data_IF_657431843541
#
_entry.id   IF_657431843541
#
_cell.length_a   1.000
_cell.length_b   1.000
_cell.length_c   1.000
_cell.angle_alpha   90.00
_cell.angle_beta   90.00
_cell.angle_gamma   90.00
#
_symmetry.space_group_name_H-M   'P 1'
#
loop_
_entity.id
_entity.type
_entity.pdbx_description
1 polymer ?
#
# COMPACT_ATOMS: atom_id res chain seq x y z
N UNK A 1 -15.30 -10.53 -90.85
CA UNK A 1 -16.23 -10.23 -90.29
C UNK A 1 -16.33 -10.28 -88.24
N UNK A 2 -15.82 -9.80 -87.79
CA UNK A 2 -15.00 -9.54 -86.54
C UNK A 2 -16.13 -9.46 -85.10
N UNK A 3 -16.44 -10.73 -84.68
CA UNK A 3 -17.68 -10.15 -83.65
C UNK A 3 -16.45 -10.10 -82.18
N UNK A 4 -16.67 -9.26 -81.22
CA UNK A 4 -16.77 -8.93 -80.24
C UNK A 4 -17.45 -9.34 -79.37
N UNK A 5 -16.69 -10.00 -78.27
CA UNK A 5 -17.56 -10.86 -76.88
C UNK A 5 -17.47 -9.97 -76.00
N UNK A 6 -17.84 -9.05 -75.27
CA UNK A 6 -17.72 -8.36 -74.15
C UNK A 6 -17.85 -9.25 -72.67
N UNK A 7 -16.71 -9.22 -72.27
CA UNK A 7 -16.35 -10.13 -70.52
C UNK A 7 -17.46 -8.97 -69.97
N UNK A 8 -18.34 -9.48 -68.98
CA UNK A 8 -18.79 -8.68 -67.66
C UNK A 8 -17.65 -8.67 -66.69
N UNK A 9 -17.05 -7.61 -65.73
CA UNK A 9 -16.42 -8.23 -64.68
C UNK A 9 -17.61 -7.67 -63.37
N UNK A 10 -17.85 -8.66 -62.81
CA UNK A 10 -18.01 -8.13 -61.62
C UNK A 10 -17.84 -7.79 -60.44
N UNK A 11 -17.86 -6.87 -59.87
CA UNK A 11 -16.85 -6.12 -58.79
C UNK A 11 -18.15 -6.45 -57.42
N UNK A 12 -17.17 -6.86 -56.60
CA UNK A 12 -17.40 -7.21 -55.50
C UNK A 12 -17.52 -6.40 -54.40
N UNK A 13 -18.38 -5.31 -54.42
CA UNK A 13 -18.02 -5.00 -52.62
C UNK A 13 -18.13 -5.02 -51.78
N UNK A 14 -16.92 -5.22 -51.11
CA UNK A 14 -16.63 -5.89 -49.16
C UNK A 14 -17.57 -4.79 -48.44
N UNK A 15 -18.19 -5.20 -47.33
CA UNK A 15 -18.56 -4.91 -46.35
C UNK A 15 -17.26 -4.42 -45.68
N UNK A 16 -16.71 -3.13 -45.69
CA UNK A 16 -16.02 -2.90 -44.58
C UNK A 16 -16.58 -2.65 -42.82
N UNK A 17 -17.24 -3.70 -42.29
CA UNK A 17 -17.51 -3.17 -40.37
C UNK A 17 -16.91 -2.27 -40.07
N UNK A 18 -17.20 -1.41 -39.65
CA UNK A 18 -16.88 -0.44 -38.64
C UNK A 18 -17.28 -0.45 -37.25
N UNK A 19 -16.31 -1.37 -37.11
CA UNK A 19 -16.71 -1.14 -35.19
C UNK A 19 -17.11 0.47 -34.75
N UNK A 20 -18.09 0.62 -33.87
CA UNK A 20 -18.25 1.55 -33.64
C UNK A 20 -17.51 1.98 -31.89
N UNK A 21 -16.66 2.80 -32.09
CA UNK A 21 -15.76 2.89 -31.00
C UNK A 21 -16.91 2.75 -30.03
N UNK A 22 -16.07 1.84 -28.76
CA UNK A 22 -16.96 1.56 -27.28
C UNK A 22 -17.00 2.87 -26.90
N UNK A 23 -18.13 2.98 -26.45
CA UNK A 23 -18.12 4.74 -25.77
C UNK A 23 -17.80 4.06 -24.46
N UNK A 24 -16.87 5.13 -23.74
CA UNK A 24 -16.38 5.12 -22.49
C UNK A 24 -17.36 5.13 -21.53
N UNK A 25 -17.66 4.39 -20.71
CA UNK A 25 -18.92 4.79 -19.99
C UNK A 25 -18.28 5.54 -19.35
N UNK A 26 -18.98 6.41 -18.93
CA UNK A 26 -19.28 7.96 -18.12
C UNK A 26 -19.25 7.58 -16.64
N UNK A 27 -18.15 8.21 -16.06
CA UNK A 27 -18.09 8.05 -14.27
C UNK A 27 -19.75 8.74 -13.43
N UNK A 28 -20.14 7.84 -12.93
CA UNK A 28 -21.47 8.46 -12.17
C UNK A 28 -20.35 9.74 -10.68
N UNK A 29 -20.60 10.25 -11.23
CA UNK A 29 -19.25 12.10 -10.46
C UNK A 29 -20.44 12.22 -9.09
N UNK A 30 -21.40 11.46 -9.36
CA UNK A 30 -23.06 12.01 -8.02
C UNK A 30 -22.90 11.19 -7.56
N UNK A 31 -22.54 9.74 -7.74
CA UNK A 31 -23.15 8.73 -7.15
C UNK A 31 -21.31 8.60 -6.29
N UNK A 32 -20.53 8.90 -6.81
CA UNK A 32 -19.21 8.80 -6.09
C UNK A 32 -19.33 9.85 -4.83
N UNK A 33 -19.79 11.33 -4.87
CA UNK A 33 -19.99 11.96 -4.01
C UNK A 33 -21.07 12.02 -3.18
N UNK A 34 -22.08 11.37 -3.39
CA UNK A 34 -22.70 10.54 -2.55
C UNK A 34 -22.10 9.65 -1.54
N UNK A 35 -21.26 8.93 -2.19
CA UNK A 35 -20.96 7.83 -1.35
C UNK A 35 -20.22 8.39 -0.65
N UNK A 36 -18.96 9.19 -0.90
CA UNK A 36 -17.86 9.49 -0.12
C UNK A 36 -18.33 10.12 0.96
N UNK A 37 -19.59 11.37 0.52
CA UNK A 37 -20.28 12.51 1.28
C UNK A 37 -18.96 13.49 0.99
N UNK A 38 -18.49 13.85 0.13
CA UNK A 38 -17.55 14.67 -0.40
C UNK A 38 -17.94 15.38 -1.99
N UNK A 39 -18.19 16.30 -2.31
CA UNK A 39 -17.78 17.23 -3.38
C UNK A 39 -15.98 17.00 -4.32
N UNK A 40 -16.53 16.82 -5.34
CA UNK A 40 -15.30 16.47 -6.48
C UNK A 40 -15.11 17.46 -7.26
N UNK A 41 -13.90 17.62 -8.30
CA UNK A 41 -14.13 18.16 -9.69
C UNK A 41 -13.84 16.98 -10.39
N UNK A 42 -14.50 16.88 -11.85
CA UNK A 42 -14.64 16.40 -13.13
C UNK A 42 -13.36 17.11 -13.80
N UNK A 43 -12.21 16.23 -14.46
CA UNK A 43 -11.07 16.89 -15.28
C UNK A 43 -11.84 15.82 -16.91
N UNK A 44 -12.58 16.98 -17.78
CA UNK A 44 -12.88 16.45 -18.98
C UNK A 44 -11.80 15.84 -19.74
N UNK A 45 -10.53 16.41 -19.95
CA UNK A 45 -9.37 16.35 -20.46
C UNK A 45 -8.90 14.99 -20.22
N UNK A 46 -8.49 14.28 -19.38
CA UNK A 46 -8.03 13.08 -18.49
C UNK A 46 -8.95 12.17 -18.00
N UNK A 47 -10.84 12.64 -18.31
CA UNK A 47 -11.59 11.58 -18.20
C UNK A 47 -11.41 11.26 -16.49
N UNK A 48 -11.28 12.31 -15.77
CA UNK A 48 -10.83 11.86 -14.19
C UNK A 48 -11.66 12.72 -12.89
N UNK A 49 -12.72 12.16 -12.40
CA UNK A 49 -13.30 12.80 -11.36
C UNK A 49 -12.31 12.59 -10.10
N UNK A 50 -12.07 13.35 -9.57
CA UNK A 50 -11.61 13.54 -7.93
C UNK A 50 -12.43 14.08 -6.77
N UNK A 51 -12.02 13.20 -6.00
CA UNK A 51 -12.84 14.63 -4.17
C UNK A 51 -11.36 14.44 -3.32
N UNK A 52 -11.58 15.79 -2.78
CA UNK A 52 -10.51 15.68 -1.84
C UNK A 52 -11.00 16.07 -0.26
N UNK A 53 -10.06 15.79 0.55
CA UNK A 53 -9.99 16.19 1.91
C UNK A 53 -8.79 16.76 2.48
N UNK A 54 -8.90 17.74 2.85
CA UNK A 54 -7.96 18.60 3.74
C UNK A 54 -7.58 18.16 5.06
N UNK A 55 -6.33 18.16 5.29
CA UNK A 55 -6.19 18.27 7.14
C UNK A 55 -6.32 19.27 7.37
N UNK A 56 -7.32 20.10 8.00
CA UNK A 56 -7.75 21.39 8.63
C UNK A 56 -7.89 21.26 10.16
N UNK A 57 -7.87 19.59 10.31
CA UNK A 57 -8.11 19.10 11.97
C UNK A 57 -6.97 19.24 12.76
N UNK A 58 -6.03 19.44 11.90
CA UNK A 58 -4.40 19.20 12.87
C UNK A 58 -3.58 20.63 12.76
N UNK A 59 -2.91 21.31 12.78
CA UNK A 59 -2.30 22.70 12.52
C UNK A 59 -0.65 21.40 12.91
N UNK A 60 -0.22 21.39 11.22
CA UNK A 60 1.21 20.79 10.83
C UNK A 60 2.14 22.02 10.84
N UNK A 61 2.89 21.83 11.33
CA UNK A 61 4.59 22.63 10.91
C UNK A 61 5.27 21.68 10.19
N UNK A 62 5.70 22.76 9.63
CA UNK A 62 6.74 22.06 8.56
C UNK A 62 8.05 23.10 8.79
N UNK A 63 9.35 22.97 8.56
CA UNK A 63 10.49 23.89 9.23
C UNK A 63 10.10 25.64 10.00
N UNK A 64 9.12 24.91 11.44
CA UNK A 64 9.14 26.03 11.73
C UNK A 64 7.88 27.08 11.04
N UNK A 65 7.14 26.40 10.47
CA UNK A 65 5.86 26.78 9.34
C UNK A 65 5.07 26.16 9.26
N UNK A 66 3.68 27.03 9.66
CA UNK A 66 2.35 26.09 9.78
C UNK A 66 2.24 26.11 8.62
N UNK A 67 2.05 24.78 7.61
CA UNK A 67 1.82 24.73 6.51
C UNK A 67 0.54 24.83 6.12
N UNK A 68 0.09 25.44 5.24
CA UNK A 68 -1.80 25.38 4.84
C UNK A 68 -2.19 23.54 3.88
N UNK A 69 -3.05 23.40 4.02
CA UNK A 69 -3.11 22.07 3.46
C UNK A 69 -2.82 22.09 1.85
N UNK A 70 -3.27 23.10 1.56
CA UNK A 70 -3.07 23.55 -0.36
C UNK A 70 -1.42 23.16 -0.64
N UNK A 71 -0.55 23.12 0.09
CA UNK A 71 0.90 22.65 -0.06
C UNK A 71 1.20 21.19 -0.02
N UNK A 72 0.20 20.73 -0.06
CA UNK A 72 0.34 18.73 -0.11
C UNK A 72 0.09 18.24 1.51
N UNK A 73 -0.91 18.63 2.05
CA UNK A 73 -1.94 18.30 3.39
C UNK A 73 -3.04 17.62 3.39
N UNK A 74 -3.53 17.76 1.61
CA UNK A 74 -5.00 17.11 1.32
C UNK A 74 -4.97 15.91 0.71
N UNK A 75 -5.50 14.90 1.38
CA UNK A 75 -6.13 13.63 0.83
C UNK A 75 -7.45 13.69 0.11
N UNK A 76 -7.00 12.50 -0.92
CA UNK A 76 -7.46 12.61 -2.46
C UNK A 76 -7.97 11.37 -2.87
N UNK A 77 -9.10 11.05 -3.62
CA UNK A 77 -9.04 10.10 -4.39
C UNK A 77 -10.09 10.21 -5.72
N UNK A 78 -9.48 9.48 -6.63
CA UNK A 78 -9.42 9.87 -8.26
C UNK A 78 -9.75 9.10 -9.08
N UNK A 79 -10.56 8.86 -9.69
CA UNK A 79 -11.94 7.79 -10.56
C UNK A 79 -11.79 7.90 -11.97
N UNK A 80 -11.57 6.60 -12.71
CA UNK A 80 -11.01 6.88 -13.95
C UNK A 80 -12.42 5.40 -14.72
N UNK A 81 -12.79 5.99 -15.58
CA UNK A 81 -13.67 5.01 -16.47
C UNK A 81 -12.37 3.48 -16.95
N UNK A 82 -12.86 2.24 -16.68
CA UNK A 82 -11.46 1.44 -16.70
C UNK A 82 -12.79 0.12 -17.73
N UNK A 83 -12.92 -0.02 -18.92
CA UNK A 83 -13.79 -0.62 -19.28
C UNK A 83 -15.30 -0.57 -19.15
N UNK A 84 -15.60 -2.17 -18.36
CA UNK A 84 -16.93 -1.62 -17.84
C UNK A 84 -16.74 -1.64 -16.16
N UNK A 85 -15.64 -1.40 -15.69
CA UNK A 85 -15.43 -0.95 -14.65
C UNK A 85 -15.16 0.51 -14.18
N UNK A 86 -14.38 0.78 -12.93
CA UNK A 86 -13.84 1.61 -12.43
C UNK A 86 -12.10 1.78 -12.14
N UNK A 87 -11.00 2.41 -12.38
CA UNK A 87 -9.83 2.59 -11.46
C UNK A 87 -10.20 3.50 -10.45
N UNK A 88 -9.62 3.72 -9.17
CA UNK A 88 -9.64 4.40 -7.97
C UNK A 88 -8.08 4.24 -7.77
N UNK A 89 -7.33 5.61 -7.64
CA UNK A 89 -5.91 5.83 -6.87
C UNK A 89 -6.48 6.86 -6.03
N UNK A 90 -5.40 6.88 -4.84
CA UNK A 90 -5.67 7.83 -3.82
C UNK A 90 -4.32 8.27 -3.12
N UNK A 91 -4.42 9.18 -2.55
CA UNK A 91 -3.28 9.55 -1.26
C UNK A 91 -3.73 10.08 0.02
N UNK A 92 -3.56 9.53 1.03
CA UNK A 92 -4.35 10.00 2.20
C UNK A 92 -3.32 10.36 2.99
N UNK A 93 -3.49 11.61 3.82
CA UNK A 93 -2.91 12.26 4.58
C UNK A 93 -3.03 11.41 5.92
N UNK A 94 -2.07 11.25 6.28
CA UNK A 94 -1.78 10.65 8.18
C UNK A 94 -1.09 11.10 8.90
N UNK A 95 -1.42 10.72 10.78
CA UNK A 95 -0.43 10.66 11.76
C UNK A 95 0.01 9.17 11.71
N UNK A 96 1.13 9.15 12.47
CA UNK A 96 1.54 8.06 13.17
C UNK A 96 0.49 6.95 13.70
N UNK A 97 -0.19 7.11 14.29
CA UNK A 97 -1.54 6.45 14.81
C UNK A 97 -2.84 6.30 14.74
N UNK A 98 -2.88 7.01 13.30
CA UNK A 98 -3.65 6.56 12.14
C UNK A 98 -3.70 6.07 11.10
N UNK A 99 -2.24 5.78 10.68
CA UNK A 99 -1.57 4.63 9.30
C UNK A 99 -2.13 3.06 9.80
N UNK A 100 -1.84 2.92 10.68
CA UNK A 100 -2.38 1.48 11.08
C UNK A 100 -3.66 0.91 11.15
N UNK A 101 -4.74 1.76 11.98
CA UNK A 101 -5.66 1.55 11.77
C UNK A 101 -6.53 2.31 10.75
N UNK A 102 -6.34 2.95 9.46
CA UNK A 102 -6.36 3.58 8.42
C UNK A 102 -6.79 2.37 7.11
N UNK A 103 -5.32 1.99 7.19
CA UNK A 103 -5.39 0.74 6.22
C UNK A 103 -5.56 -0.27 6.61
N UNK A 104 -6.37 -0.97 7.93
CA UNK A 104 -6.62 -2.15 8.33
C UNK A 104 -8.08 -1.89 7.59
N UNK A 105 -8.75 -0.78 7.74
CA UNK A 105 -10.23 -0.71 6.82
C UNK A 105 -10.36 -0.38 5.64
N UNK A 106 -8.70 0.36 4.82
CA UNK A 106 -8.58 -0.29 3.43
C UNK A 106 -9.04 -1.43 2.99
N UNK A 107 -7.95 -2.12 3.74
CA UNK A 107 -7.88 -3.50 3.34
C UNK A 107 -8.79 -4.23 3.38
N UNK A 108 -9.88 -3.79 4.66
CA UNK A 108 -11.57 -4.93 4.82
C UNK A 108 -12.28 -4.56 3.74
N UNK A 109 -12.65 -2.88 3.80
CA UNK A 109 -13.19 -2.68 2.32
C UNK A 109 -12.85 -3.05 0.85
N UNK A 110 -11.61 -3.94 0.73
CA UNK A 110 -11.33 -4.32 -0.50
C UNK A 110 -10.28 -3.48 -1.49
N UNK A 111 -10.00 -2.13 -0.60
CA UNK A 111 -9.26 -1.47 -1.73
C UNK A 111 -7.42 -2.10 -0.96
N UNK A 112 -7.12 -1.50 -2.29
CA UNK A 112 -5.47 -1.70 -1.89
C UNK A 112 -4.69 -0.82 -1.89
N UNK A 113 -3.27 -1.17 -0.49
CA UNK A 113 -2.59 -0.12 -0.11
C UNK A 113 -1.47 -0.59 -0.96
N UNK A 114 -0.70 0.77 -1.60
CA UNK A 114 -0.11 0.84 -2.46
C UNK A 114 1.72 1.31 -2.42
N UNK A 115 1.67 2.42 -1.32
CA UNK A 115 2.51 2.73 -0.88
C UNK A 115 2.74 3.51 0.72
N UNK A 116 3.86 3.61 1.59
CA UNK A 116 3.71 4.58 2.82
C UNK A 116 4.94 5.10 2.79
N UNK A 117 4.77 6.57 3.21
CA UNK A 117 6.19 7.46 3.33
C UNK A 117 5.64 8.71 3.92
N UNK A 118 6.67 9.45 3.78
CA UNK A 118 6.36 10.78 4.23
C UNK A 118 7.30 11.65 3.13
N UNK A 119 6.42 12.84 2.74
CA UNK A 119 6.94 13.78 1.93
C UNK A 119 7.84 14.84 2.40
N UNK A 120 8.10 15.36 3.95
CA UNK A 120 8.57 16.07 4.61
C UNK A 120 9.57 15.65 5.39
N UNK A 121 10.98 16.63 5.88
CA UNK A 121 11.75 16.25 6.42
C UNK A 121 10.94 17.78 8.02
N UNK A 122 11.09 17.70 8.99
CA UNK A 122 10.89 18.44 10.15
C UNK A 122 9.81 18.94 10.20
N UNK A 123 8.57 17.94 9.91
CA UNK A 123 7.10 18.08 9.91
C UNK A 123 7.23 17.53 11.53
N UNK A 124 6.23 18.69 12.22
CA UNK A 124 5.45 18.35 13.49
C UNK A 124 4.29 18.64 13.34
N UNK A 125 3.43 17.27 14.17
CA UNK A 125 3.38 16.37 13.68
C UNK A 125 4.00 15.55 12.72
N UNK A 126 4.39 14.33 12.66
CA UNK A 126 5.01 13.32 11.43
C UNK A 126 3.63 12.93 10.49
N UNK A 127 3.84 13.59 9.71
CA UNK A 127 2.75 13.29 8.39
C UNK A 127 2.95 12.41 7.71
N UNK A 128 2.38 11.64 7.22
CA UNK A 128 2.80 9.84 6.36
C UNK A 128 1.80 10.20 5.27
N UNK A 129 1.80 9.63 4.58
CA UNK A 129 1.16 9.43 2.45
C UNK A 129 0.93 7.75 2.53
N UNK A 130 -0.16 7.39 2.64
CA UNK A 130 -0.67 5.90 2.24
C UNK A 130 -1.42 6.13 1.06
N UNK A 131 -0.83 5.53 0.08
CA UNK A 131 -1.52 5.65 -1.27
C UNK A 131 -2.48 4.50 -1.26
N UNK A 132 -3.83 4.59 -1.18
CA UNK A 132 -4.62 3.70 -1.75
C UNK A 132 -5.02 3.28 -3.30
N UNK A 133 -5.24 2.29 -3.52
CA UNK A 133 -6.23 1.62 -4.98
C UNK A 133 -7.22 0.73 -4.97
N UNK A 134 -7.35 0.97 -6.33
CA UNK A 134 -8.68 -0.47 -6.49
C UNK A 134 -9.40 -0.59 -7.66
N UNK A 135 -9.70 -1.42 -8.05
CA UNK A 135 -10.50 -1.81 -9.87
C UNK A 135 -11.89 -2.19 -9.27
N UNK A 136 -12.35 -1.69 -9.97
CA UNK A 136 -13.88 -2.62 -9.57
C UNK A 136 -15.49 -1.46 -10.33
N UNK A 137 -16.65 -1.68 -9.47
CA UNK A 137 -17.31 -0.88 -9.14
C UNK A 137 -17.11 0.74 -8.13
N UNK A 138 -17.27 1.84 -9.37
CA UNK A 138 -17.12 3.22 -8.39
C UNK A 138 -17.67 3.51 -7.18
N UNK A 139 -19.28 2.99 -6.83
CA UNK A 139 -20.01 3.15 -5.36
C UNK A 139 -18.70 2.34 -4.39
N UNK A 140 -18.57 1.08 -4.49
CA UNK A 140 -18.01 0.17 -3.82
C UNK A 140 -16.62 1.16 -3.28
N UNK A 141 -15.66 1.35 -4.06
CA UNK A 141 -15.09 2.20 -3.91
C UNK A 141 -14.41 3.22 -3.48
N UNK A 142 -15.64 4.14 -3.79
CA UNK A 142 -16.09 5.59 -3.23
C UNK A 142 -16.50 5.36 -1.67
N UNK A 143 -17.20 3.97 -1.37
CA UNK A 143 -17.73 4.16 -0.16
C UNK A 143 -16.23 3.42 1.14
N UNK A 144 -15.38 2.57 0.15
CA UNK A 144 -14.35 2.09 1.10
C UNK A 144 -13.53 3.33 1.31
N UNK A 145 -13.51 4.25 0.17
CA UNK A 145 -12.33 5.86 0.75
C UNK A 145 -12.95 6.28 1.74
N UNK A 146 -14.49 6.89 2.10
CA UNK A 146 -15.33 7.14 2.87
C UNK A 146 -14.96 6.29 4.40
N UNK A 147 -14.72 5.03 4.02
CA UNK A 147 -14.49 4.12 5.25
C UNK A 147 -13.42 4.59 6.00
N UNK A 148 -12.27 4.72 5.23
CA UNK A 148 -10.80 5.61 5.68
C UNK A 148 -10.54 6.67 6.42
N UNK A 149 -11.94 7.33 5.33
CA UNK A 149 -11.59 8.82 5.85
C UNK A 149 -12.45 9.14 7.50
N UNK A 150 -13.34 8.57 7.44
CA UNK A 150 -14.14 8.31 8.72
C UNK A 150 -13.47 7.78 9.80
N UNK A 151 -12.39 6.54 9.50
CA UNK A 151 -11.91 5.81 10.26
C UNK A 151 -10.35 6.67 11.38
N UNK A 152 -9.85 7.83 10.15
CA UNK A 152 -9.02 8.86 10.86
C UNK A 152 -10.13 9.86 11.45
N UNK A 153 -10.93 10.02 11.04
CA UNK A 153 -11.67 11.08 12.16
C UNK A 153 -12.53 10.57 13.40
N UNK A 154 -12.35 9.53 13.47
CA UNK A 154 -13.08 8.41 14.56
C UNK A 154 -11.40 8.14 15.94
N UNK A 155 -10.19 8.39 14.87
CA UNK A 155 -9.58 8.66 16.00
C UNK A 155 -8.90 9.35 16.15
N UNK A 156 -8.69 10.99 15.76
CA UNK A 156 -8.49 11.86 15.89
C UNK A 156 -9.68 12.11 17.02
N UNK A 157 -11.14 12.15 17.21
CA UNK A 157 -12.28 12.30 17.93
C UNK A 157 -11.81 11.44 19.29
N UNK A 158 -11.09 10.63 19.05
CA UNK A 158 -10.83 10.20 20.45
C UNK A 158 -9.65 10.43 20.71
N UNK A 159 -8.62 11.04 20.08
CA UNK A 159 -7.82 11.51 20.87
C UNK A 159 -7.20 12.33 19.97
N UNK A 160 -7.39 14.01 20.43
CA UNK A 160 -7.14 15.30 19.41
C UNK A 160 -5.64 15.17 19.09
N UNK A 161 -4.33 15.01 19.62
CA UNK A 161 -3.40 15.05 19.46
C UNK A 161 -2.83 13.63 19.45
N UNK A 162 -1.69 13.88 18.04
CA UNK A 162 -1.14 12.35 17.71
C UNK A 162 -0.36 11.42 18.41
N UNK A 163 0.00 10.43 18.79
CA UNK A 163 0.52 9.77 19.51
C UNK A 163 2.07 9.66 18.97
N UNK A 164 2.75 9.62 20.26
CA UNK A 164 3.95 9.39 20.04
C UNK A 164 5.28 7.88 20.13
N UNK A 165 3.98 7.09 20.32
CA UNK A 165 4.99 6.05 20.31
C UNK A 165 3.45 4.47 19.89
N UNK A 166 3.82 3.74 19.52
CA UNK A 166 3.27 2.40 19.58
C UNK A 166 2.61 1.90 21.26
N UNK A 167 1.28 1.70 21.24
CA UNK A 167 1.07 1.17 22.71
C UNK A 167 2.27 -0.54 23.14
N UNK A 168 2.37 -0.49 24.55
CA UNK A 168 2.85 -1.20 24.78
C UNK A 168 4.52 -1.08 25.19
N UNK A 169 5.29 -2.01 26.02
CA UNK A 169 6.75 -1.18 26.80
C UNK A 169 7.66 -2.65 25.64
N UNK A 170 8.51 -1.90 25.84
CA UNK A 170 9.81 -2.94 25.08
C UNK A 170 10.81 -3.07 26.17
N UNK A 171 10.99 -4.24 27.06
CA UNK A 171 11.95 -4.62 28.57
C UNK A 171 13.41 -3.95 28.12
N UNK A 172 14.57 -3.74 28.59
CA UNK A 172 15.69 -3.26 28.76
C UNK A 172 16.57 -3.23 29.78
N UNK A 173 17.69 -4.17 30.09
CA UNK A 173 18.06 -4.40 28.77
C UNK A 173 17.57 -5.58 28.19
N UNK A 174 18.12 -5.65 26.77
CA UNK A 174 17.60 -6.99 25.88
C UNK A 174 18.44 -8.50 26.60
N UNK A 175 17.26 -9.32 26.67
CA UNK A 175 17.75 -10.81 26.73
C UNK A 175 16.81 -11.90 25.71
N UNK A 176 16.54 -11.38 24.48
CA UNK A 176 15.78 -12.46 23.54
C UNK A 176 16.07 -13.83 23.39
N UNK A 177 15.57 -14.94 23.79
CA UNK A 177 16.28 -16.49 23.47
C UNK A 177 15.91 -16.98 22.34
N UNK A 178 17.20 -16.99 21.13
CA UNK A 178 16.98 -17.32 20.00
C UNK A 178 16.53 -18.48 19.60
N UNK A 179 16.88 -19.71 20.36
CA UNK A 179 16.16 -20.94 19.44
C UNK A 179 14.88 -21.47 19.22
N UNK A 180 13.81 -20.64 20.02
CA UNK A 180 12.42 -20.33 19.67
C UNK A 180 12.18 -19.49 18.05
N UNK A 181 12.96 -18.53 18.13
CA UNK A 181 12.65 -17.83 16.72
C UNK A 181 13.34 -18.51 15.64
N UNK A 182 14.74 -19.27 15.87
CA UNK A 182 15.17 -19.26 14.66
C UNK A 182 14.54 -21.08 14.20
N UNK A 183 13.81 -21.58 15.25
CA UNK A 183 12.59 -22.82 14.92
C UNK A 183 11.35 -22.41 14.19
N UNK A 184 10.69 -21.38 14.88
CA UNK A 184 9.50 -20.63 14.05
C UNK A 184 10.23 -20.24 12.64
N UNK A 185 10.83 -19.45 12.38
CA UNK A 185 11.20 -18.83 11.27
C UNK A 185 12.09 -19.84 10.09
N UNK A 186 12.57 -20.61 10.39
CA UNK A 186 13.40 -21.91 10.22
C UNK A 186 14.85 -21.60 9.75
N UNK A 187 15.57 -20.39 10.45
CA UNK A 187 16.65 -19.81 9.62
C UNK A 187 17.31 -19.88 11.17
N UNK A 188 18.67 -20.12 10.79
CA UNK A 188 19.64 -19.57 12.18
C UNK A 188 19.79 -18.11 12.54
N UNK A 189 19.74 -17.27 13.53
CA UNK A 189 20.08 -15.93 13.91
C UNK A 189 21.37 -15.57 14.03
N UNK A 190 21.58 -14.65 13.78
CA UNK A 190 22.23 -13.64 14.51
C UNK A 190 22.01 -13.24 15.70
N UNK A 191 23.12 -13.22 16.75
CA UNK A 191 22.73 -12.78 18.07
C UNK A 191 23.65 -11.53 18.49
N UNK A 192 23.50 -10.50 18.85
CA UNK A 192 23.96 -9.55 19.36
C UNK A 192 23.63 -8.79 20.75
N UNK A 193 24.40 -8.97 21.59
CA UNK A 193 23.83 -8.28 23.14
C UNK A 193 22.28 -8.21 23.29
N UNK A 194 21.98 -9.52 23.75
CA UNK A 194 20.82 -10.50 24.00
C UNK A 194 19.52 -10.33 22.69
N UNK A 195 19.64 -9.87 21.54
CA UNK A 195 18.91 -9.39 20.12
C UNK A 195 19.33 -9.99 19.37
N UNK A 196 18.22 -10.49 18.92
CA UNK A 196 18.46 -12.13 17.77
C UNK A 196 17.80 -11.59 16.35
N UNK A 197 18.56 -11.84 15.31
CA UNK A 197 18.11 -11.58 14.18
C UNK A 197 17.96 -12.27 13.28
N UNK A 198 16.80 -12.78 12.38
CA UNK A 198 17.12 -13.63 11.34
C UNK A 198 16.53 -12.90 9.99
N UNK A 199 17.42 -13.56 8.82
CA UNK A 199 17.85 -12.76 7.78
C UNK A 199 17.22 -13.60 6.56
N UNK A 200 16.35 -13.71 5.58
CA UNK A 200 16.12 -14.88 4.56
C UNK A 200 16.19 -14.15 3.12
N UNK A 201 17.26 -14.37 2.57
CA UNK A 201 17.38 -14.15 1.44
C UNK A 201 16.89 -14.42 0.12
N UNK A 202 16.59 -13.41 -0.99
CA UNK A 202 16.02 -13.65 -2.49
C UNK A 202 17.02 -13.13 -3.17
N UNK A 203 16.84 -13.39 -4.59
CA UNK A 203 17.65 -12.60 -5.67
C UNK A 203 16.77 -12.41 -6.88
N UNK A 204 17.63 -11.18 -7.31
CA UNK A 204 17.02 -10.41 -8.65
C UNK A 204 18.04 -10.44 -10.06
N UNK A 205 18.12 -9.96 -10.49
CA UNK A 205 18.99 -9.44 -11.93
C UNK A 205 19.14 -7.77 -11.88
N UNK A 206 20.17 -7.66 -11.71
CA UNK A 206 20.38 -5.94 -12.39
C UNK A 206 21.10 -5.66 -13.04
N UNK A 207 21.46 -4.53 -14.18
CA UNK A 207 21.99 -4.61 -15.35
C UNK A 207 22.41 -6.54 -15.60
N UNK A 208 21.94 -7.17 -15.60
CA UNK A 208 22.45 -8.99 -16.44
C UNK A 208 23.13 -9.63 -14.80
N UNK A 209 23.61 -8.95 -13.65
CA UNK A 209 24.70 -9.52 -12.65
C UNK A 209 23.25 -9.46 -11.62
N UNK A 210 23.41 -10.64 -11.24
CA UNK A 210 22.87 -11.58 -9.97
C UNK A 210 23.26 -10.67 -8.73
N UNK A 211 22.00 -10.02 -7.69
CA UNK A 211 22.07 -9.28 -6.74
C UNK A 211 21.31 -10.39 -5.60
N UNK A 212 21.30 -10.11 -4.26
CA UNK A 212 20.79 -10.94 -3.53
C UNK A 212 21.01 -10.85 -2.04
N UNK A 213 20.82 -11.62 -1.12
CA UNK A 213 20.77 -11.24 0.79
C UNK A 213 21.78 -10.08 0.73
N UNK A 214 22.88 -10.38 0.80
CA UNK A 214 24.12 -8.76 1.27
C UNK A 214 23.80 -7.74 0.78
N UNK A 215 23.14 -7.63 -0.67
CA UNK A 215 23.00 -6.50 -1.54
C UNK A 215 21.19 -5.99 -1.10
N UNK A 216 20.89 -6.35 -0.17
CA UNK A 216 19.46 -5.91 0.18
C UNK A 216 18.14 -6.70 -0.01
N UNK A 217 18.57 -7.79 -0.83
CA UNK A 217 17.23 -8.22 -1.70
C UNK A 217 16.98 -9.57 -0.45
N UNK A 218 16.49 -9.09 0.59
CA UNK A 218 16.05 -9.45 2.04
C UNK A 218 14.81 -9.62 2.79
N UNK A 219 14.44 -10.40 3.23
CA UNK A 219 13.51 -10.00 4.53
C UNK A 219 14.16 -10.25 5.62
N UNK A 220 14.21 -9.69 6.68
CA UNK A 220 14.72 -9.61 8.16
C UNK A 220 13.61 -9.14 9.15
N UNK A 221 14.24 -10.01 10.30
CA UNK A 221 13.42 -9.30 11.88
C UNK A 221 14.24 -9.88 12.79
N UNK A 222 14.14 -8.85 13.17
CA UNK A 222 15.09 -8.64 14.36
C UNK A 222 14.29 -7.99 15.86
N UNK A 223 14.51 -8.85 16.95
CA UNK A 223 13.82 -8.70 18.09
C UNK A 223 14.87 -8.60 19.35
N UNK A 224 14.22 -7.24 20.17
CA UNK A 224 14.84 -7.01 21.81
C UNK A 224 14.06 -6.85 22.60
N UNK A 225 14.80 -6.92 23.43
CA UNK A 225 13.94 -7.15 24.85
C UNK A 225 13.71 -7.93 25.17
N UNK A 226 12.57 -9.05 26.17
CA UNK A 226 12.89 -10.17 26.87
C UNK A 226 11.69 -10.93 26.30
N UNK A 227 11.95 -12.11 26.55
CA UNK A 227 10.89 -13.19 25.86
C UNK A 227 9.30 -12.75 26.05
N UNK A 228 8.63 -12.02 27.10
CA UNK A 228 7.32 -11.91 27.32
C UNK A 228 7.19 -10.35 27.35
N UNK A 229 8.15 -9.63 27.05
CA UNK A 229 8.18 -8.09 26.55
C UNK A 229 8.91 -7.29 25.42
N UNK A 230 9.06 -8.41 24.36
CA UNK A 230 9.93 -7.93 23.01
C UNK A 230 9.15 -7.19 22.20
N UNK A 231 10.02 -6.53 21.14
CA UNK A 231 9.82 -5.67 20.39
C UNK A 231 10.51 -6.70 18.79
N UNK A 232 9.28 -6.88 17.62
CA UNK A 232 9.96 -7.11 16.27
C UNK A 232 10.35 -5.76 15.29
N UNK A 233 11.29 -5.80 14.82
CA UNK A 233 11.09 -4.75 13.82
C UNK A 233 11.82 -5.65 12.73
N UNK A 234 11.50 -5.11 11.19
CA UNK A 234 11.99 -5.87 10.23
C UNK A 234 11.44 -5.47 9.09
N UNK A 235 11.79 -5.60 7.82
CA UNK A 235 11.64 -5.98 6.71
C UNK A 235 10.83 -6.62 5.93
N UNK A 236 10.14 -6.46 4.76
CA UNK A 236 9.76 -7.66 3.56
C UNK A 236 10.32 -7.30 2.20
N UNK A 237 10.88 -8.18 2.19
CA UNK A 237 11.29 -8.41 0.29
C UNK A 237 10.18 -9.41 -0.57
N UNK A 238 9.32 -8.38 -1.32
CA UNK A 238 8.07 -9.22 -1.79
C UNK A 238 7.91 -8.05 -3.56
N UNK A 239 7.76 -9.44 -4.07
CA UNK A 239 6.89 -8.73 -5.63
C UNK A 239 5.72 -7.95 -5.36
N UNK A 240 5.53 -7.24 -6.76
CA UNK A 240 3.64 -6.66 -6.49
C UNK A 240 2.84 -7.51 -6.31
N UNK A 241 2.51 -8.37 -6.61
CA UNK A 241 1.64 -9.32 -6.34
C UNK A 241 1.35 -10.34 -5.15
N UNK A 242 2.40 -9.69 -4.35
CA UNK A 242 2.58 -10.93 -2.82
C UNK A 242 2.15 -9.46 -1.70
N UNK A 243 2.39 -8.50 -2.64
CA UNK A 243 2.19 -6.93 -1.00
C UNK A 243 0.89 -6.97 -0.71
N UNK A 244 -0.21 -7.14 -0.96
CA UNK A 244 -1.90 -7.40 -0.40
C UNK A 244 -1.90 -8.02 0.00
N UNK A 245 -1.78 -9.62 0.58
CA UNK A 245 -1.59 -10.60 0.72
C UNK A 245 -0.72 -10.31 1.91
N UNK A 246 0.59 -10.06 1.70
CA UNK A 246 1.33 -9.88 3.21
C UNK A 246 0.87 -8.96 4.22
N UNK A 247 0.44 -7.52 3.48
CA UNK A 247 -0.56 -6.36 4.75
C UNK A 247 -1.24 -6.84 5.36
N UNK A 248 -2.50 -7.63 4.69
CA UNK A 248 -3.44 -8.09 5.64
C UNK A 248 -3.34 -9.27 6.09
N UNK A 249 -2.25 -9.64 6.09
CA UNK A 249 -2.13 -10.94 7.26
C UNK A 249 -1.22 -10.28 8.23
N UNK A 250 -0.26 -9.25 7.96
CA UNK A 250 0.51 -8.56 9.15
C UNK A 250 -0.73 -8.28 10.02
N UNK A 251 -1.54 -7.02 9.39
CA UNK A 251 -2.35 -6.14 10.15
C UNK A 251 -3.22 -7.49 10.59
N UNK A 252 -3.73 -8.47 10.25
CA UNK A 252 -4.65 -9.35 10.61
C UNK A 252 -3.80 -10.02 12.22
N UNK A 253 -2.42 -9.55 12.27
CA UNK A 253 -1.79 -10.72 13.52
C UNK A 253 -1.41 -9.17 14.23
N UNK A 254 -1.74 -8.25 14.38
CA UNK A 254 -1.40 -7.11 15.03
C UNK A 254 -0.14 -5.86 14.94
N UNK A 255 0.38 -6.79 13.70
CA UNK A 255 2.06 -6.14 13.00
C UNK A 255 1.84 -4.62 12.65
N UNK A 256 2.41 -4.08 13.11
CA UNK A 256 2.21 -2.67 12.27
C UNK A 256 2.89 -2.27 10.96
N UNK A 257 2.50 -1.44 10.15
CA UNK A 257 3.70 -1.39 9.06
C UNK A 257 3.84 0.42 9.19
N UNK A 258 4.88 0.82 8.99
CA UNK A 258 5.34 1.89 9.36
C UNK A 258 5.91 2.43 7.96
N UNK A 259 6.62 1.63 6.52
CA UNK A 259 7.13 2.23 5.26
C UNK A 259 6.17 1.29 4.46
N UNK A 260 6.41 1.57 3.14
CA UNK A 260 5.72 0.49 1.85
C UNK A 260 6.61 1.61 0.99
N UNK A 261 8.29 0.98 -0.01
CA UNK A 261 8.60 1.44 -0.99
C UNK A 261 9.55 0.92 -1.48
N UNK A 262 9.94 1.16 -2.60
CA UNK A 262 10.72 0.59 -3.19
C UNK A 262 12.47 1.37 -2.98
N UNK A 263 13.43 0.67 -3.47
CA UNK A 263 15.24 1.33 -3.03
C UNK A 263 15.57 0.68 -4.10
N UNK A 264 15.09 0.04 -4.91
CA UNK A 264 16.39 -0.21 -6.37
C UNK A 264 15.80 0.13 -7.48
N UNK A 265 16.54 0.13 -8.46
CA UNK A 265 16.08 0.67 -10.06
C UNK A 265 16.69 -0.32 -10.77
N UNK A 266 16.08 -1.23 -12.01
CA UNK A 266 16.10 -1.53 -12.91
C UNK A 266 16.35 -3.36 -12.12
N UNK A 267 15.67 -3.62 -11.30
CA UNK A 267 15.66 -4.95 -10.98
C UNK A 267 14.82 -5.85 -11.80
N UNK A 268 15.30 -6.94 -12.00
CA UNK A 268 13.97 -7.25 -12.35
C UNK A 268 14.15 -9.21 -11.39
N UNK A 269 13.06 -9.88 -11.58
CA UNK A 269 11.75 -8.96 -10.99
C UNK A 269 11.53 -7.88 -10.12
N UNK A 270 10.77 -7.28 -10.60
CA UNK A 270 10.53 -5.85 -9.57
C UNK A 270 10.48 -6.29 -8.35
N UNK A 271 10.82 -5.90 -7.09
CA UNK A 271 10.83 -5.85 -5.97
C UNK A 271 9.55 -4.58 -4.75
N UNK A 272 8.65 -4.87 -4.13
CA UNK A 272 8.50 -3.68 -3.15
C UNK A 272 9.05 -4.20 -1.74
N UNK A 273 9.13 -2.94 -1.22
CA UNK A 273 9.66 -3.90 0.30
C UNK A 273 8.52 -2.83 1.21
N UNK A 274 8.27 -3.76 2.58
CA UNK A 274 7.69 -2.95 3.49
C UNK A 274 8.65 -3.17 4.57
N UNK A 275 8.69 -1.50 5.26
CA UNK A 275 9.28 -1.95 7.22
C UNK A 275 7.62 -2.16 7.89
N UNK A 276 7.95 -3.09 9.10
CA UNK A 276 7.36 -3.16 9.86
C UNK A 276 7.52 -3.33 11.32
N UNK A 277 6.44 -3.00 12.72
CA UNK A 277 6.85 -2.69 13.73
C UNK A 277 5.74 -3.51 14.66
N UNK A 278 6.06 -4.64 15.77
CA UNK A 278 5.30 -5.15 16.28
C UNK A 278 5.75 -5.32 18.18
N UNK A 279 5.20 -5.60 18.93
CA UNK A 279 5.42 -5.70 20.38
C UNK A 279 4.32 -6.41 21.02
N UNK A 280 4.96 -7.60 21.97
CA UNK A 280 4.37 -8.48 22.57
C UNK A 280 5.16 -9.61 22.92
N UNK A 281 4.82 -10.66 23.17
CA UNK A 281 5.77 -12.00 23.55
C UNK A 281 6.88 -12.34 22.43
N UNK A 282 7.91 -12.38 22.33
CA UNK A 282 9.41 -13.09 21.15
C UNK A 282 8.83 -14.52 20.24
N UNK A 283 7.69 -15.19 20.77
CA UNK A 283 6.86 -15.87 20.25
C UNK A 283 6.03 -15.88 19.40
N UNK A 284 5.28 -15.48 19.65
CA UNK A 284 3.84 -14.87 19.30
C UNK A 284 4.08 -13.68 17.84
N UNK A 285 5.21 -12.82 17.90
CA UNK A 285 5.79 -12.33 17.46
C UNK A 285 6.54 -13.12 16.07
N UNK A 286 7.21 -13.67 16.84
CA UNK A 286 8.20 -14.82 15.61
C UNK A 286 7.18 -15.41 14.37
N UNK A 287 6.19 -15.75 15.41
CA UNK A 287 4.97 -16.93 14.73
C UNK A 287 3.97 -15.64 14.01
N UNK A 288 3.58 -14.63 13.99
CA UNK A 288 2.76 -13.66 12.61
C UNK A 288 4.06 -13.22 11.87
N UNK A 289 5.04 -13.03 12.14
CA UNK A 289 6.18 -12.65 10.51
C UNK A 289 5.59 -14.06 9.84
N UNK A 290 6.29 -15.13 10.55
CA UNK A 290 5.78 -16.82 9.82
C UNK A 290 4.83 -17.04 9.31
N UNK A 291 3.78 -16.39 9.76
CA UNK A 291 2.29 -16.43 8.79
C UNK A 291 2.73 -15.30 7.69
N UNK A 292 3.42 -14.19 7.92
CA UNK A 292 3.14 -13.64 6.72
C UNK A 292 4.07 -13.97 5.67
N UNK A 293 5.09 -14.39 5.96
CA UNK A 293 6.30 -15.45 5.07
C UNK A 293 5.57 -16.62 4.19
N UNK A 294 4.32 -17.17 5.12
CA UNK A 294 3.90 -18.83 4.49
C UNK A 294 2.19 -18.02 3.45
N UNK A 295 2.00 -16.38 4.04
CA UNK A 295 1.48 -16.03 2.78
C UNK A 295 1.93 -15.48 1.93
N UNK A 296 2.64 -14.86 2.06
CA UNK A 296 3.78 -14.29 0.60
C UNK A 296 3.65 -15.73 -0.16
N UNK A 297 4.59 -16.64 0.75
CA UNK A 297 4.98 -17.73 -0.72
C UNK A 297 3.59 -18.53 -0.85
N UNK A 298 2.58 -18.55 -0.79
CA UNK A 298 1.23 -18.84 -1.18
C UNK A 298 0.66 -17.83 -1.93
N UNK A 299 0.89 -16.96 -2.14
CA UNK A 299 0.56 -15.80 -3.03
C UNK A 299 0.81 -15.96 -4.60
N UNK A 300 -0.14 -16.09 -5.39
CA UNK A 300 0.55 -16.26 -6.98
C UNK A 300 0.03 -15.01 -7.62
#
# INVERSE_FOLDING_TARGET
MLRLTLSTLALAAGLLTTGAPAMAQAIDTAAIETATGLKGSYNQAENVFKVSKPRDDVKINVDRWTMPPFMGLTSWAAFTPMGSSTMMMGDTVLFEDEVNPAMSVALDNGLEVTALHNHFFFDQPKVFFMHIGGMGDARKLATGVKAVYDRIAQVRAAQGTPASSFAGDIASPSHVTAAPIEEILGSKAQVKDGMVKVTLGRTAKMHGTTVGNEMGINTWAAFAGDDEHAVVDGDFAMHENELQTVLKTMRGQSINIVAIHQHMTYEEPRYVFLHYWGKGKAVDLAQSVKKALDAQKAAK
#
